data_IF_047046626001
#
_entry.id   IF_047046626001
#
_cell.length_a   1.000
_cell.length_b   1.000
_cell.length_c   1.000
_cell.angle_alpha   90.00
_cell.angle_beta   90.00
_cell.angle_gamma   90.00
#
_symmetry.space_group_name_H-M   'P 1'
#
loop_
_entity.id
_entity.type
_entity.pdbx_description
1 polymer ?
#
# COMPACT_ATOMS: atom_id res chain seq x y z
N UNK A 1 0.54 -8.92 6.50
CA UNK A 1 1.26 -7.38 6.15
C UNK A 1 2.97 -8.04 6.77
N UNK A 2 3.10 -8.80 7.15
CA UNK A 2 4.59 -9.65 7.86
C UNK A 2 4.89 -11.08 7.16
N UNK A 3 3.33 -11.52 6.69
CA UNK A 3 3.92 -12.95 5.86
C UNK A 3 3.42 -13.97 6.77
N UNK A 4 2.61 -13.81 8.03
CA UNK A 4 2.38 -14.74 8.95
C UNK A 4 1.39 -15.68 8.67
N UNK A 5 1.08 -15.66 7.50
CA UNK A 5 -0.23 -16.07 6.42
C UNK A 5 -1.61 -15.88 6.95
N UNK A 6 -1.43 -14.84 8.10
CA UNK A 6 -2.70 -14.07 8.79
C UNK A 6 -3.07 -13.06 7.81
N UNK A 7 -4.19 -12.58 7.15
CA UNK A 7 -4.36 -11.32 6.44
C UNK A 7 -4.70 -10.25 7.75
N UNK A 8 -3.74 -8.81 7.46
CA UNK A 8 -4.23 -7.78 8.41
C UNK A 8 -5.05 -6.95 7.51
N UNK A 9 -5.48 -5.91 8.76
CA UNK A 9 -6.13 -5.02 8.14
C UNK A 9 -5.68 -3.41 7.79
N UNK A 10 -5.26 -2.69 6.70
CA UNK A 10 -5.19 -1.57 6.16
C UNK A 10 -5.75 -0.11 6.61
N UNK A 11 -5.46 0.69 7.21
CA UNK A 11 -6.50 1.84 7.04
C UNK A 11 -5.51 3.02 6.42
N UNK A 12 -6.34 4.15 5.75
CA UNK A 12 -5.87 5.06 5.39
C UNK A 12 -6.63 5.74 5.78
N UNK A 13 -6.33 7.45 6.10
CA UNK A 13 -7.26 8.79 6.05
C UNK A 13 -6.79 9.44 4.82
N UNK A 14 -7.79 9.65 4.30
CA UNK A 14 -7.92 10.40 2.77
C UNK A 14 -7.83 11.86 3.04
N UNK A 15 -8.07 12.31 4.31
CA UNK A 15 -7.98 13.93 4.67
C UNK A 15 -6.39 14.01 4.70
N UNK A 16 -5.55 13.43 5.49
CA UNK A 16 -4.01 13.64 6.00
C UNK A 16 -3.10 12.81 5.49
N UNK A 17 -3.51 11.88 4.41
CA UNK A 17 -2.90 10.65 3.77
C UNK A 17 -2.07 9.73 4.78
N UNK A 18 -2.61 9.94 6.39
CA UNK A 18 -1.59 8.50 7.18
C UNK A 18 -2.16 7.13 7.16
N UNK A 19 -1.53 6.01 6.95
CA UNK A 19 -1.76 5.07 6.66
C UNK A 19 -1.56 3.87 8.23
N UNK A 20 -2.31 3.39 8.87
CA UNK A 20 -2.35 2.56 9.53
C UNK A 20 -2.64 0.97 9.16
N UNK A 21 -1.63 0.04 10.07
CA UNK A 21 -1.79 -1.61 10.20
C UNK A 21 -2.22 -2.00 11.12
N UNK A 22 -3.17 -2.98 11.10
CA UNK A 22 -3.62 -3.54 12.81
C UNK A 22 -3.44 -5.06 12.13
N UNK A 23 -2.26 -5.50 13.01
CA UNK A 23 -1.77 -6.56 13.15
C UNK A 23 -2.89 -7.58 13.30
N UNK A 24 -2.97 -8.81 12.95
CA UNK A 24 -4.24 -9.88 13.20
C UNK A 24 -3.74 -11.39 13.50
N UNK A 25 -4.46 -11.59 14.38
CA UNK A 25 -3.80 -13.11 14.96
C UNK A 25 -5.29 -13.90 15.49
N UNK A 26 -5.26 -15.03 15.21
CA UNK A 26 -6.48 -15.89 15.30
C UNK A 26 -7.72 -15.20 15.60
N UNK A 27 -8.24 -14.14 14.58
CA UNK A 27 -9.38 -13.02 14.24
C UNK A 27 -9.36 -11.98 15.37
N UNK A 28 -8.46 -12.07 16.20
CA UNK A 28 -8.04 -10.55 16.92
C UNK A 28 -7.18 -9.88 16.39
N UNK A 29 -7.22 -8.93 16.93
CA UNK A 29 -6.08 -7.35 17.04
C UNK A 29 -5.28 -8.14 17.66
N UNK A 30 -3.82 -8.02 16.87
CA UNK A 30 -2.94 -8.27 18.18
C UNK A 30 -1.73 -7.20 18.44
N UNK A 31 -1.74 -6.08 16.67
CA UNK A 31 -1.12 -4.87 17.64
C UNK A 31 -1.49 -4.16 16.38
N UNK A 32 -1.41 -2.51 16.48
CA UNK A 32 -1.40 -1.41 15.29
C UNK A 32 -0.14 -0.98 15.48
N UNK A 33 0.14 -0.25 14.27
CA UNK A 33 1.17 0.69 13.65
C UNK A 33 0.94 1.29 12.65
N UNK A 34 1.50 2.75 12.50
CA UNK A 34 1.51 3.32 11.25
C UNK A 34 2.31 2.94 10.29
N UNK A 35 1.99 3.04 9.00
CA UNK A 35 3.16 2.99 7.92
C UNK A 35 3.10 4.57 7.53
N UNK A 36 4.07 4.25 6.53
CA UNK A 36 4.82 5.32 6.04
C UNK A 36 3.51 6.71 5.60
N UNK A 37 3.48 7.78 5.63
CA UNK A 37 2.34 9.13 5.18
C UNK A 37 2.63 8.97 3.72
N UNK A 38 1.39 8.92 2.80
CA UNK A 38 1.40 9.19 1.53
C UNK A 38 0.77 10.18 1.36
N UNK A 39 1.30 11.35 0.25
CA UNK A 39 0.08 12.49 0.18
C UNK A 39 -1.00 12.34 -0.41
N UNK A 40 -2.39 13.38 -0.21
CA UNK A 40 -3.81 13.28 -0.57
C UNK A 40 -4.07 12.81 -1.78
N UNK A 41 -3.10 13.46 -2.44
CA UNK A 41 -3.17 12.93 -4.18
C UNK A 41 -2.86 11.57 -4.74
N UNK A 42 -2.60 10.81 -3.76
CA UNK A 42 -2.30 9.31 -3.95
C UNK A 42 -3.55 8.46 -3.46
N UNK A 43 -4.40 7.78 -3.92
CA UNK A 43 -5.02 6.73 -3.62
C UNK A 43 -4.07 5.01 -3.70
N UNK A 44 -4.35 4.47 -2.35
CA UNK A 44 -3.80 2.87 -2.71
C UNK A 44 -4.74 2.42 -3.53
N UNK A 45 -3.98 1.90 -4.69
CA UNK A 45 -4.57 1.27 -5.83
C UNK A 45 -4.38 -0.31 -5.52
N UNK A 46 -3.41 -1.19 -5.11
CA UNK A 46 -3.23 -2.12 -4.58
C UNK A 46 -2.34 -2.99 -3.77
N UNK A 47 -2.71 -3.85 -2.97
CA UNK A 47 -1.96 -4.28 -1.88
C UNK A 47 -1.75 -5.85 -2.18
N UNK A 48 -0.39 -5.74 -2.33
CA UNK A 48 -0.05 -7.48 -2.98
C UNK A 48 1.66 -7.37 -2.65
N UNK A 49 2.63 -8.26 -2.59
CA UNK A 49 3.50 -9.24 -2.30
C UNK A 49 4.30 -8.73 -4.19
N UNK A 50 5.12 -7.50 -4.46
CA UNK A 50 5.16 -7.34 -5.88
C UNK A 50 6.78 -7.44 -6.13
N UNK A 51 7.52 -7.95 -4.75
CA UNK A 51 8.75 -8.56 -4.93
C UNK A 51 8.95 -10.02 -4.26
N UNK A 52 8.20 -10.52 -4.10
CA UNK A 52 7.79 -11.95 -3.85
C UNK A 52 8.74 -12.33 -2.78
N UNK A 53 8.70 -11.73 -1.49
CA UNK A 53 9.19 -11.64 -0.21
C UNK A 53 8.17 -12.40 0.57
N UNK A 54 6.94 -12.38 0.26
CA UNK A 54 6.22 -13.11 1.14
C UNK A 54 5.36 -12.05 2.30
N UNK A 55 5.76 -10.76 1.93
CA UNK A 55 5.40 -9.54 2.67
C UNK A 55 4.54 -8.63 1.60
N UNK A 56 3.76 -8.07 2.58
CA UNK A 56 2.73 -7.27 1.50
C UNK A 56 3.68 -5.40 1.07
N UNK A 57 3.41 -5.08 -0.38
CA UNK A 57 3.57 -4.16 -0.57
C UNK A 57 2.65 -3.69 -0.94
N UNK A 58 2.88 -2.13 -1.54
CA UNK A 58 1.92 -1.22 -2.24
C UNK A 58 1.58 -0.12 -3.46
N UNK A 59 1.00 -0.60 -4.26
CA UNK A 59 0.36 0.29 -5.18
C UNK A 59 -0.40 1.63 -4.55
N UNK A 60 0.37 2.81 -4.99
CA UNK A 60 -0.41 3.88 -5.18
C UNK A 60 -0.18 4.47 -6.38
N UNK A 61 -1.14 5.11 -6.68
CA UNK A 61 -1.49 5.65 -8.04
C UNK A 61 -2.46 7.16 -7.54
N UNK A 62 -1.88 8.03 -8.16
CA UNK A 62 -2.28 9.46 -8.52
C UNK A 62 -3.03 10.11 -9.92
N UNK A 63 -4.15 10.06 -9.96
CA UNK A 63 -4.90 10.36 -11.27
C UNK A 63 -4.35 12.12 -11.62
N UNK A 64 -3.96 12.52 -11.05
CA UNK A 64 -3.31 13.91 -11.43
C UNK A 64 -1.65 13.69 -12.21
N UNK A 65 -2.03 14.21 -12.98
CA UNK A 65 -0.86 14.55 -13.89
C UNK A 65 -0.45 13.46 -14.64
N UNK A 66 -1.25 12.51 -15.47
CA UNK A 66 -1.23 11.60 -16.22
C UNK A 66 -1.77 10.31 -15.53
N UNK A 67 -2.15 9.76 -14.61
CA UNK A 67 -2.42 8.35 -14.08
C UNK A 67 -0.69 8.15 -13.59
N UNK A 68 -0.15 8.74 -12.70
CA UNK A 68 1.19 8.21 -12.19
C UNK A 68 0.94 6.89 -10.83
N UNK A 69 1.98 6.35 -11.19
CA UNK A 69 1.96 5.15 -10.78
C UNK A 69 3.34 4.91 -9.53
N UNK A 70 3.20 4.35 -8.33
CA UNK A 70 4.35 4.20 -7.49
C UNK A 70 4.05 2.92 -6.81
N UNK A 71 4.79 2.10 -7.04
CA UNK A 71 5.31 1.10 -6.31
C UNK A 71 6.05 1.02 -4.80
N UNK A 72 5.71 0.87 -3.88
CA UNK A 72 6.36 1.21 -2.89
C UNK A 72 6.90 -0.30 -1.91
N UNK A 73 7.99 -0.79 -2.10
CA UNK A 73 8.37 -1.99 -1.69
C UNK A 73 9.05 -2.07 -0.09
N UNK A 74 8.47 -2.59 0.74
CA UNK A 74 7.93 -2.97 1.91
C UNK A 74 8.56 -4.10 2.51
N UNK A 75 9.20 -3.43 3.78
CA UNK A 75 9.73 -5.04 4.79
C UNK A 75 8.65 -4.46 6.05
N UNK A 76 7.74 -5.25 6.21
CA UNK A 76 6.72 -4.73 7.30
C UNK A 76 6.04 -3.63 7.43
N UNK A 77 6.30 -2.58 8.44
CA UNK A 77 5.79 -1.05 8.14
C UNK A 77 6.76 -0.16 7.55
N UNK A 78 7.92 -0.62 7.25
CA UNK A 78 9.44 0.38 6.68
C UNK A 78 9.81 0.30 4.96
N UNK A 79 9.09 1.22 4.39
CA UNK A 79 9.81 1.12 3.23
C UNK A 79 11.14 1.16 3.01
N UNK A 80 11.46 0.23 1.89
CA UNK A 80 12.70 -0.09 1.60
C UNK A 80 13.06 0.19 0.50
N UNK A 81 12.19 0.09 -0.43
CA UNK A 81 12.45 0.60 -2.15
C UNK A 81 10.96 1.43 -2.47
N UNK A 82 11.24 1.87 -3.71
CA UNK A 82 10.04 2.25 -4.65
C UNK A 82 10.26 2.23 -6.20
N UNK A 83 9.21 1.47 -6.77
CA UNK A 83 9.73 2.05 -8.30
C UNK A 83 8.45 2.54 -8.83
N UNK A 84 8.90 3.53 -9.86
CA UNK A 84 7.76 3.51 -10.85
C UNK A 84 7.46 3.10 -11.93
N UNK A 85 5.99 2.73 -12.27
CA UNK A 85 5.48 2.43 -13.41
C UNK A 85 4.79 2.81 -13.92
N UNK A 86 5.04 2.54 -15.68
CA UNK A 86 4.93 4.23 -16.64
C UNK A 86 3.36 4.42 -16.21
N UNK A 87 3.47 5.80 -16.63
CA UNK A 87 1.64 6.82 -16.23
C UNK A 87 0.87 6.17 -17.61
N UNK A 88 -0.30 5.50 -17.18
CA UNK A 88 -1.48 5.03 -17.76
C UNK A 88 -2.10 6.13 -17.47
N UNK A 89 -3.28 6.99 -18.82
CA UNK A 89 -4.20 7.99 -18.94
C UNK A 89 -5.18 7.74 -17.33
N UNK A 90 -6.06 8.37 -17.57
CA UNK A 90 -7.09 8.61 -16.45
C UNK A 90 -8.34 7.35 -16.99
N UNK A 91 -8.29 6.82 -18.23
CA UNK A 91 -9.05 6.00 -18.62
C UNK A 91 -8.64 4.56 -18.25
N UNK A 92 -7.60 4.38 -17.68
CA UNK A 92 -6.49 3.13 -17.53
C UNK A 92 -7.02 2.67 -15.79
N UNK A 93 -7.99 1.73 -15.82
CA UNK A 93 -7.89 1.39 -14.04
C UNK A 93 -6.73 -0.06 -14.56
N UNK A 94 -6.37 -0.23 -13.04
CA UNK A 94 -6.14 -1.93 -12.51
C UNK A 94 -7.27 -2.76 -12.94
N UNK A 95 -6.60 -4.29 -13.94
CA UNK A 95 -7.76 -4.99 -13.77
C UNK A 95 -7.36 -6.32 -13.03
N UNK A 96 -7.51 -6.32 -12.24
CA UNK A 96 -7.81 -7.36 -11.18
C UNK A 96 -8.74 -8.33 -11.24
#
# INVERSE_FOLDING_TARGET
MDGDGTEDLIWRNVQDGRNSVYYMANGVIREQKLLPQVGTAWSLAKVEDFNGDGKVDFLWRNESFGGRNIVHIMDNTNRIAAGVVKPVGGTWFMAD
#
